data_IF_967538175820
#
_entry.id   IF_967538175820
#
_cell.length_a   1.000
_cell.length_b   1.000
_cell.length_c   1.000
_cell.angle_alpha   90.00
_cell.angle_beta   90.00
_cell.angle_gamma   90.00
#
_symmetry.space_group_name_H-M   'P 1'
#
loop_
_entity.id
_entity.type
_entity.pdbx_description
1 polymer ?
#
# COMPACT_ATOMS: atom_id res chain seq x y z
N UNK A 1 22.74 3.80 11.33
CA UNK A 1 21.48 2.46 11.30
C UNK A 1 21.04 3.44 10.12
N UNK A 2 20.40 2.55 8.87
CA UNK A 2 19.78 2.41 7.75
C UNK A 2 18.74 2.06 7.49
N UNK A 3 17.38 2.41 7.22
CA UNK A 3 16.27 1.62 6.96
C UNK A 3 15.97 1.75 6.03
N UNK A 4 15.64 0.69 5.07
CA UNK A 4 15.10 0.49 3.52
C UNK A 4 13.46 0.03 3.75
N UNK A 5 13.05 0.77 3.05
CA UNK A 5 11.77 0.17 2.66
C UNK A 5 11.29 -0.09 1.34
N UNK A 6 10.79 -1.49 1.30
CA UNK A 6 10.34 -2.19 0.06
C UNK A 6 9.69 -1.66 -0.53
N UNK A 7 9.53 -1.63 -2.22
CA UNK A 7 8.49 -0.69 -2.70
C UNK A 7 7.86 -2.06 -3.53
N UNK A 8 8.60 -2.64 -4.55
CA UNK A 8 8.47 -2.98 -5.43
C UNK A 8 9.31 -3.89 -6.15
N UNK A 9 9.18 -5.61 -6.06
CA UNK A 9 9.78 -6.57 -6.74
C UNK A 9 10.24 -6.30 -7.89
N UNK A 10 11.62 -6.54 -8.61
CA UNK A 10 11.77 -5.42 -9.77
C UNK A 10 12.36 -7.26 -10.66
N UNK A 11 12.30 -8.69 -9.96
CA UNK A 11 12.65 -9.62 -10.36
C UNK A 11 11.96 -11.43 -9.88
N UNK A 12 11.84 -12.03 -10.56
CA UNK A 12 11.18 -13.84 -10.23
C UNK A 12 11.73 -14.23 -8.86
N UNK A 13 13.09 -14.05 -8.27
CA UNK A 13 12.93 -14.77 -7.26
C UNK A 13 13.63 -13.72 -5.92
N UNK A 14 12.94 -12.36 -6.29
CA UNK A 14 12.92 -11.46 -5.00
C UNK A 14 13.66 -10.99 -4.53
N UNK A 15 15.46 -11.52 -5.40
CA UNK A 15 16.38 -10.61 -4.68
C UNK A 15 16.68 -9.20 -5.44
N UNK A 16 15.77 -8.64 -6.29
CA UNK A 16 16.00 -7.09 -6.81
C UNK A 16 14.41 -6.26 -6.95
N UNK A 17 14.72 -4.87 -5.65
CA UNK A 17 13.65 -4.42 -4.97
C UNK A 17 13.77 -2.76 -5.15
N UNK A 18 13.02 -2.26 -5.69
CA UNK A 18 13.08 -1.04 -5.52
C UNK A 18 12.58 -0.54 -4.07
N UNK A 19 13.22 0.81 -3.67
CA UNK A 19 13.20 0.66 -2.50
C UNK A 19 13.66 2.08 -1.82
N UNK A 20 12.72 2.72 -0.95
CA UNK A 20 13.29 3.90 -0.67
C UNK A 20 14.45 3.72 0.56
N UNK A 21 15.16 4.57 0.85
CA UNK A 21 16.23 4.60 1.93
C UNK A 21 16.30 5.15 2.75
N UNK A 22 16.13 5.45 4.28
CA UNK A 22 16.89 6.43 4.93
C UNK A 22 18.04 6.33 5.85
N UNK A 23 18.74 6.95 5.36
CA UNK A 23 19.78 7.29 6.01
C UNK A 23 21.11 8.24 5.49
N UNK A 24 22.26 8.51 5.63
CA UNK A 24 22.70 9.32 4.89
C UNK A 24 24.26 8.60 4.42
N UNK A 25 24.86 9.53 3.18
CA UNK A 25 25.54 9.30 2.34
C UNK A 25 25.42 8.05 1.38
N UNK A 26 24.88 7.50 1.24
CA UNK A 26 24.62 6.26 0.79
C UNK A 26 24.53 6.77 -0.52
N UNK A 27 25.11 5.89 -1.80
CA UNK A 27 25.58 5.75 -2.97
C UNK A 27 25.60 4.36 -3.92
N UNK A 28 25.23 4.66 -5.02
CA UNK A 28 25.42 3.61 -5.73
C UNK A 28 26.87 2.48 -5.49
N UNK A 29 26.86 1.50 -5.54
CA UNK A 29 27.38 0.22 -5.46
C UNK A 29 28.13 -0.06 -3.89
N UNK A 30 27.45 0.69 -2.87
CA UNK A 30 27.70 0.59 -1.56
C UNK A 30 26.81 -0.65 -1.11
N UNK A 31 27.53 -1.28 0.60
CA UNK A 31 26.93 -2.25 0.50
C UNK A 31 25.98 -2.84 1.79
N UNK A 32 25.23 -2.74 2.09
CA UNK A 32 24.49 -2.88 3.11
C UNK A 32 24.54 -3.95 3.95
N UNK A 33 24.31 -3.98 5.29
CA UNK A 33 24.38 -5.61 5.66
C UNK A 33 23.07 -5.89 6.75
N UNK A 34 21.94 -6.65 6.74
CA UNK A 34 20.78 -6.41 6.97
C UNK A 34 21.50 -7.29 8.44
N UNK A 35 20.79 -6.89 9.83
CA UNK A 35 21.64 -7.68 10.89
C UNK A 35 20.47 -9.30 11.40
N UNK A 36 20.58 -10.07 9.85
CA UNK A 36 19.90 -10.92 9.90
C UNK A 36 20.31 -12.25 8.65
N UNK A 37 20.86 -12.95 9.04
CA UNK A 37 21.53 -14.23 8.27
C UNK A 37 22.62 -14.03 7.37
N UNK A 38 23.41 -12.48 7.71
CA UNK A 38 24.21 -12.29 7.03
C UNK A 38 24.03 -11.99 5.09
N UNK A 39 22.76 -10.75 5.09
CA UNK A 39 22.27 -10.80 4.06
C UNK A 39 22.92 -9.42 3.75
N UNK A 40 23.50 -9.33 2.45
CA UNK A 40 24.03 -8.30 2.19
C UNK A 40 22.86 -7.41 1.10
N UNK A 41 22.96 -6.05 1.11
CA UNK A 41 21.90 -4.99 0.42
C UNK A 41 22.80 -3.98 -0.79
N UNK A 42 23.10 -4.84 -2.02
CA UNK A 42 23.87 -3.56 -2.76
C UNK A 42 23.18 -2.48 -3.58
N UNK A 43 23.28 -1.72 -3.58
CA UNK A 43 22.97 -0.10 -4.26
C UNK A 43 23.41 -0.72 -5.37
N UNK A 44 22.65 -1.08 -6.57
CA UNK A 44 22.29 -1.07 -7.83
C UNK A 44 22.30 0.32 -8.60
N UNK A 45 21.69 1.24 -8.30
CA UNK A 45 21.30 2.22 -8.62
C UNK A 45 20.46 2.74 -8.17
N UNK A 46 20.86 4.29 -8.00
CA UNK A 46 20.74 5.27 -7.26
C UNK A 46 19.86 6.12 -8.47
N UNK A 47 18.46 5.87 -8.41
CA UNK A 47 17.48 6.71 -8.94
C UNK A 47 17.02 8.17 -8.13
N UNK A 48 16.42 9.01 -8.73
CA UNK A 48 16.20 10.10 -8.21
C UNK A 48 15.41 10.51 -6.82
N UNK A 49 14.51 9.33 -6.91
CA UNK A 49 13.51 9.24 -5.69
C UNK A 49 13.62 7.79 -5.35
N UNK A 50 13.68 7.05 -5.76
CA UNK A 50 13.76 5.58 -5.17
C UNK A 50 15.58 4.75 -6.19
N UNK A 51 15.94 3.69 -4.52
CA UNK A 51 17.02 2.94 -5.71
C UNK A 51 16.42 1.59 -5.64
N UNK A 52 17.28 1.63 -6.64
CA UNK A 52 17.33 -0.41 -7.11
C UNK A 52 18.65 -1.30 -5.80
N UNK A 53 18.17 -1.92 -5.47
CA UNK A 53 18.89 -2.82 -4.55
C UNK A 53 18.76 -4.60 -4.50
N UNK A 54 19.94 -4.92 -5.30
CA UNK A 54 19.94 -6.21 -5.16
C UNK A 54 20.33 -7.25 -3.24
N UNK A 55 19.69 -7.99 -3.21
CA UNK A 55 19.82 -8.64 -1.88
C UNK A 55 21.12 -9.65 -2.23
N UNK A 56 21.49 -10.42 -1.29
CA UNK A 56 22.67 -11.75 -1.87
C UNK A 56 21.85 -12.90 -1.41
N UNK A 57 20.45 -12.68 -1.20
CA UNK A 57 19.57 -13.87 -0.66
C UNK A 57 18.31 -13.16 -1.54
N UNK A 58 17.18 -14.26 -1.77
CA UNK A 58 15.85 -13.65 -1.93
C UNK A 58 15.17 -13.36 -0.43
N UNK A 59 14.37 -12.27 -0.98
CA UNK A 59 13.48 -11.78 0.58
C UNK A 59 12.12 -12.51 0.64
N UNK A 60 12.02 -13.76 0.70
CA UNK A 60 11.00 -13.99 0.76
C UNK A 60 10.15 -13.66 2.12
N UNK A 61 9.05 -14.31 2.02
CA UNK A 61 7.86 -13.58 3.20
C UNK A 61 8.29 -14.51 4.73
N UNK A 62 9.13 -15.65 4.77
CA UNK A 62 9.54 -15.93 5.69
C UNK A 62 10.69 -14.85 6.63
N UNK A 63 11.92 -14.23 5.84
CA UNK A 63 12.69 -13.33 5.74
C UNK A 63 11.98 -12.23 6.26
N UNK A 64 10.94 -11.93 5.68
CA UNK A 64 10.42 -10.26 5.92
C UNK A 64 10.13 -10.58 7.18
N UNK A 65 9.12 -11.64 7.52
CA UNK A 65 8.37 -11.56 8.83
C UNK A 65 9.30 -11.62 10.25
N UNK A 66 10.50 -11.99 9.74
CA UNK A 66 11.50 -11.86 10.85
C UNK A 66 11.77 -10.62 11.02
N UNK A 67 12.18 -10.39 9.99
CA UNK A 67 13.44 -8.93 9.89
C UNK A 67 12.13 -8.02 9.66
N UNK A 68 11.03 -7.67 9.46
CA UNK A 68 10.26 -6.80 8.71
C UNK A 68 9.60 -5.99 9.63
N UNK A 69 9.20 -5.09 9.77
CA UNK A 69 8.17 -3.90 10.41
C UNK A 69 7.31 -3.40 9.49
N UNK A 70 6.12 -3.93 9.81
CA UNK A 70 4.78 -3.05 8.96
C UNK A 70 5.32 -1.85 8.81
N UNK A 71 5.43 -0.82 7.49
CA UNK A 71 5.70 0.58 7.37
C UNK A 71 4.70 1.46 7.96
N UNK A 72 4.70 1.88 9.07
CA UNK A 72 3.98 3.11 9.37
C UNK A 72 3.78 3.94 9.15
N UNK A 73 2.79 4.89 9.03
CA UNK A 73 2.47 6.18 9.06
C UNK A 73 3.29 7.33 10.25
N UNK A 74 4.16 8.44 9.18
CA UNK A 74 4.91 8.77 10.45
C UNK A 74 4.65 9.25 11.42
N UNK A 75 3.51 9.89 11.24
CA UNK A 75 2.68 10.66 12.25
C UNK A 75 2.29 9.28 13.75
N UNK A 76 2.17 8.29 12.73
CA UNK A 76 2.16 7.40 14.28
C UNK A 76 3.92 7.03 14.92
N UNK A 77 4.78 6.72 14.33
CA UNK A 77 5.77 7.25 14.67
C UNK A 77 6.49 8.08 15.69
N UNK A 78 5.93 9.27 14.88
CA UNK A 78 6.08 10.00 15.74
C UNK A 78 5.22 10.61 17.06
N UNK A 79 4.36 10.26 17.19
CA UNK A 79 3.46 10.28 18.88
C UNK A 79 4.10 8.88 19.43
N UNK A 80 4.34 7.96 19.03
CA UNK A 80 5.08 6.65 19.78
C UNK A 80 6.47 7.41 20.35
N UNK A 81 7.03 8.29 19.15
CA UNK A 81 8.33 9.33 19.91
C UNK A 81 8.29 9.73 21.29
N UNK A 82 7.16 11.23 21.25
CA UNK A 82 6.49 11.75 21.94
C UNK A 82 5.95 11.43 23.46
N UNK A 83 5.61 10.37 22.95
CA UNK A 83 5.14 9.21 24.45
C UNK A 83 6.26 8.34 25.02
N UNK A 84 7.47 8.55 24.51
CA UNK A 84 8.60 7.70 24.92
C UNK A 84 8.46 5.85 24.80
N UNK A 85 7.41 5.73 24.26
CA UNK A 85 7.44 4.36 23.35
C UNK A 85 7.71 4.14 22.30
N UNK A 86 8.48 2.28 22.32
CA UNK A 86 8.71 2.08 20.66
C UNK A 86 8.30 2.57 19.27
N UNK A 87 8.58 2.55 18.58
CA UNK A 87 8.55 2.78 17.60
C UNK A 87 7.73 2.25 16.70
N UNK A 88 8.22 0.41 16.51
CA UNK A 88 7.61 -0.90 16.40
C UNK A 88 7.30 -1.31 17.26
N UNK A 89 6.14 -2.25 17.12
CA UNK A 89 5.37 -3.30 18.41
C UNK A 89 5.02 -4.33 17.70
N UNK A 90 5.31 -5.62 18.04
CA UNK A 90 4.94 -6.84 17.54
C UNK A 90 3.09 -6.79 17.16
N UNK A 91 2.37 -5.76 17.70
CA UNK A 91 0.80 -5.74 17.94
C UNK A 91 1.00 -4.75 16.05
N UNK A 92 1.63 -4.41 15.95
CA UNK A 92 1.79 -3.47 14.27
C UNK A 92 1.14 -4.25 13.18
N UNK A 93 1.61 -5.65 13.40
CA UNK A 93 1.29 -6.33 12.38
C UNK A 93 -0.40 -6.57 11.88
N UNK A 94 -0.98 -6.92 13.82
CA UNK A 94 -2.41 -6.98 13.76
C UNK A 94 -2.89 -5.50 13.72
N UNK A 95 -2.95 -4.67 14.37
CA UNK A 95 -3.69 -3.38 14.50
C UNK A 95 -3.03 -2.50 13.18
N UNK A 96 -2.43 -2.56 12.75
CA UNK A 96 -2.34 -1.37 11.30
C UNK A 96 -2.21 -2.41 9.90
N UNK A 97 -2.90 -3.77 9.71
CA UNK A 97 -3.20 -4.13 8.61
C UNK A 97 -4.78 -4.83 8.68
N UNK A 98 -6.00 -4.62 7.83
CA UNK A 98 -6.86 -5.04 7.19
C UNK A 98 -7.54 -6.06 6.73
N UNK A 99 -8.40 -6.57 7.70
CA UNK A 99 -9.12 -7.60 7.01
C UNK A 99 -9.54 -7.94 5.26
N UNK A 100 -9.30 -6.87 4.59
CA UNK A 100 -9.35 -6.87 3.44
C UNK A 100 -8.46 -6.88 2.22
N UNK A 101 -6.84 -7.11 3.31
CA UNK A 101 -5.31 -7.44 2.24
C UNK A 101 -5.21 -8.59 2.26
N UNK A 102 -5.30 -8.82 0.71
CA UNK A 102 -5.28 -10.11 -0.14
C UNK A 102 -4.18 -9.64 -1.41
N UNK A 103 -4.01 -9.16 -1.92
CA UNK A 103 -2.89 -8.98 -2.98
C UNK A 103 -1.81 -8.01 -2.38
N UNK A 104 -0.26 -8.41 -2.46
CA UNK A 104 0.19 -8.17 -2.27
C UNK A 104 0.96 -6.89 -3.17
N UNK A 105 1.82 -5.77 -2.69
CA UNK A 105 1.65 -4.44 -3.48
C UNK A 105 1.35 -3.42 -2.96
N UNK A 106 1.20 -3.15 -2.00
CA UNK A 106 0.77 -1.62 -1.42
C UNK A 106 1.51 -1.45 -0.04
N UNK A 107 2.09 -0.25 0.41
CA UNK A 107 3.25 0.20 1.06
C UNK A 107 2.50 1.10 2.83
N UNK A 108 1.22 1.05 1.80
CA UNK A 108 0.29 1.67 3.05
C UNK A 108 -1.06 0.84 3.28
N UNK A 109 -1.74 0.81 4.39
CA UNK A 109 -2.89 0.08 4.77
C UNK A 109 -4.09 1.12 4.33
N UNK A 110 -5.48 0.94 4.00
CA UNK A 110 -6.15 1.91 3.96
C UNK A 110 -7.01 1.82 5.27
N UNK A 111 -6.82 3.22 5.86
CA UNK A 111 -7.23 3.01 6.97
C UNK A 111 -8.91 2.77 7.83
N UNK A 112 -9.46 3.31 6.70
CA UNK A 112 -11.05 2.62 6.68
C UNK A 112 -11.48 1.54 6.95
N UNK A 113 -10.62 0.42 6.29
CA UNK A 113 -10.30 -0.88 6.39
C UNK A 113 -10.39 -1.48 7.93
N UNK A 114 -9.61 -0.78 8.73
CA UNK A 114 -9.38 -0.92 10.19
C UNK A 114 -10.21 -1.17 11.25
N UNK A 115 -11.54 -0.56 10.75
CA UNK A 115 -13.12 -0.31 11.24
C UNK A 115 -13.66 -1.49 11.38
N UNK A 116 -13.32 -2.32 10.03
CA UNK A 116 -13.98 -3.36 9.92
C UNK A 116 -13.41 -4.95 10.54
N UNK A 117 -14.58 -5.77 11.59
CA UNK A 117 -14.22 -6.47 11.69
C UNK A 117 -14.48 -8.05 10.80
N UNK A 118 -14.76 -9.18 10.94
CA UNK A 118 -15.07 -10.70 10.03
C UNK A 118 -16.94 -10.75 10.93
N UNK A 119 -16.76 -10.58 12.06
CA UNK A 119 -18.37 -10.41 12.47
C UNK A 119 -19.07 -9.41 11.97
N UNK A 120 -18.30 -7.94 11.80
CA UNK A 120 -19.44 -6.74 11.23
C UNK A 120 -19.58 -7.28 9.86
N UNK A 121 -18.46 -8.05 8.51
CA UNK A 121 -18.71 -8.11 7.67
C UNK A 121 -20.02 -9.21 7.46
N UNK A 122 -20.45 -10.22 8.74
CA UNK A 122 -21.05 -11.41 8.47
C UNK A 122 -22.14 -10.60 9.05
N UNK A 123 -22.55 -9.57 9.70
CA UNK A 123 -23.78 -8.73 9.90
C UNK A 123 -24.28 -7.85 8.79
N UNK A 124 -23.28 -7.49 7.93
CA UNK A 124 -23.43 -6.65 6.81
C UNK A 124 -24.53 -7.54 5.97
N UNK A 125 -23.32 -8.75 5.64
CA UNK A 125 -24.30 -9.57 4.61
C UNK A 125 -25.49 -10.25 5.35
N UNK A 126 -25.48 -10.70 6.36
CA UNK A 126 -26.79 -11.15 6.99
C UNK A 126 -28.32 -10.13 6.80
N UNK A 127 -28.03 -8.97 6.61
CA UNK A 127 -28.97 -8.29 6.19
C UNK A 127 -29.06 -7.68 5.02
N UNK A 128 -29.07 -8.56 3.97
CA UNK A 128 -28.94 -8.71 2.13
C UNK A 128 -28.31 -7.82 1.75
N UNK A 129 -27.08 -7.05 2.05
CA UNK A 129 -26.40 -5.86 1.71
C UNK A 129 -25.06 -6.84 1.16
N UNK A 130 -25.01 -6.70 -0.18
CA UNK A 130 -23.79 -7.22 -1.30
C UNK A 130 -22.51 -6.19 -1.13
N UNK A 131 -21.85 -7.08 -0.47
CA UNK A 131 -20.71 -6.44 0.05
C UNK A 131 -19.65 -6.99 -1.73
N UNK A 132 -18.82 -5.91 -1.84
CA UNK A 132 -17.98 -5.85 -3.20
C UNK A 132 -16.45 -5.25 -2.87
N UNK A 133 -15.54 -5.77 -3.43
CA UNK A 133 -14.16 -5.81 -3.40
C UNK A 133 -13.29 -5.05 -4.55
N UNK A 134 -12.85 -3.70 -4.49
CA UNK A 134 -11.79 -3.81 -5.65
C UNK A 134 -10.03 -3.57 -5.21
N UNK A 135 -9.35 -3.66 -5.79
CA UNK A 135 -7.63 -3.72 -5.36
C UNK A 135 -7.08 -2.64 -5.89
N UNK A 136 -6.14 -2.12 -4.96
CA UNK A 136 -5.56 -0.96 -5.13
C UNK A 136 -4.09 -0.81 -4.68
N UNK A 137 -2.85 -1.05 -5.40
CA UNK A 137 -1.86 -0.51 -4.74
C UNK A 137 -1.43 0.90 -4.54
N UNK A 138 -1.64 0.71 -3.21
CA UNK A 138 -1.19 2.06 -2.55
C UNK A 138 0.10 2.47 -2.19
N UNK A 139 0.98 3.03 -2.92
CA UNK A 139 2.31 3.79 -3.28
C UNK A 139 2.36 4.14 -1.90
N UNK A 140 4.04 4.18 -1.87
CA UNK A 140 4.81 5.17 -0.74
C UNK A 140 4.56 6.65 -0.41
N UNK A 141 3.65 7.24 -1.76
CA UNK A 141 3.45 8.79 -1.90
C UNK A 141 2.47 9.31 -0.83
N UNK A 142 1.63 8.02 -0.34
CA UNK A 142 0.63 8.67 0.33
C UNK A 142 1.29 8.98 1.60
N UNK A 143 2.02 8.72 2.47
CA UNK A 143 2.96 9.19 3.63
C UNK A 143 3.90 10.56 3.14
N UNK A 144 4.04 11.39 2.37
CA UNK A 144 5.01 12.31 1.70
C UNK A 144 3.90 13.82 1.85
N UNK A 145 4.54 14.67 2.72
CA UNK A 145 3.73 16.10 3.13
C UNK A 145 3.50 16.34 1.26
N UNK A 146 2.15 17.52 1.45
CA UNK A 146 1.99 17.86 0.35
C UNK A 146 3.26 19.17 0.51
N UNK A 147 4.10 19.37 -0.51
CA UNK A 147 4.81 20.04 -0.95
C UNK A 147 4.39 21.55 -1.03
N UNK A 148 3.57 21.48 -2.04
CA UNK A 148 2.91 22.52 -2.59
C UNK A 148 1.64 23.51 -1.88
N UNK A 149 2.08 24.57 -1.73
CA UNK A 149 0.78 25.95 -1.38
C UNK A 149 -0.06 26.08 -2.06
N UNK A 150 -0.64 25.61 -3.36
CA UNK A 150 -0.95 25.01 -4.05
C UNK A 150 -1.48 23.97 -4.51
N UNK A 151 -2.98 23.50 -4.20
CA UNK A 151 -3.31 22.09 -4.25
C UNK A 151 -3.67 21.63 -5.96
N UNK A 152 -3.51 22.76 -6.92
CA UNK A 152 -3.95 22.46 -8.19
C UNK A 152 -2.48 21.98 -8.65
N UNK A 153 -1.71 22.61 -8.11
CA UNK A 153 -0.18 22.44 -8.93
C UNK A 153 0.17 20.49 -8.05
N UNK A 154 -0.03 19.96 -7.55
CA UNK A 154 -0.02 18.90 -6.66
C UNK A 154 0.05 17.61 -7.89
N UNK A 155 0.76 17.05 -8.26
CA UNK A 155 0.99 16.03 -9.37
C UNK A 155 0.65 15.06 -8.44
N UNK A 156 -0.54 14.25 -8.22
CA UNK A 156 -0.67 12.75 -7.53
C UNK A 156 -0.33 11.77 -8.62
N UNK A 157 0.39 11.14 -7.51
CA UNK A 157 1.36 9.66 -8.11
C UNK A 157 -0.16 8.94 -8.27
N UNK A 158 0.80 8.38 -9.52
CA UNK A 158 -0.34 6.72 -10.09
C UNK A 158 -0.22 6.07 -8.99
N UNK A 159 -1.13 5.23 -9.32
CA UNK A 159 -1.85 3.82 -8.33
C UNK A 159 -2.28 2.62 -8.73
N UNK A 160 -1.43 1.36 -8.99
CA UNK A 160 -2.38 0.59 -9.98
C UNK A 160 -3.54 -0.02 -9.23
N UNK A 161 -4.59 -0.21 -10.21
CA UNK A 161 -5.71 -0.64 -9.25
C UNK A 161 -6.61 -2.16 -10.21
N UNK A 162 -6.96 -3.05 -9.83
CA UNK A 162 -7.78 -3.82 -10.42
C UNK A 162 -9.56 -3.87 -10.11
N UNK A 163 -10.20 -3.83 -10.70
CA UNK A 163 -12.19 -4.07 -10.33
C UNK A 163 -11.84 -5.54 -10.98
N UNK A 164 -12.19 -6.82 -10.37
CA UNK A 164 -13.01 -7.91 -10.95
C UNK A 164 -14.56 -7.41 -11.86
N UNK A 165 -14.35 -8.24 -12.56
CA UNK A 165 -15.53 -8.24 -13.60
C UNK A 165 -16.69 -8.60 -13.04
N UNK A 166 -17.06 -9.21 -12.00
CA UNK A 166 -18.47 -9.42 -11.36
C UNK A 166 -18.36 -8.32 -10.54
N UNK A 167 -17.38 -7.79 -9.97
CA UNK A 167 -17.92 -6.56 -9.27
C UNK A 167 -18.43 -5.33 -9.70
N UNK A 168 -17.70 -5.35 -10.91
CA UNK A 168 -18.56 -4.52 -11.88
C UNK A 168 -19.77 -3.88 -12.69
N UNK A 169 -19.70 -5.69 -12.66
CA UNK A 169 -21.05 -5.81 -13.41
C UNK A 169 -22.32 -5.78 -12.44
N UNK A 170 -22.42 -6.13 -10.79
CA UNK A 170 -22.86 -5.98 -9.63
C UNK A 170 -22.92 -4.31 -9.58
N UNK A 171 -21.99 -3.28 -9.52
CA UNK A 171 -22.12 -2.23 -9.36
C UNK A 171 -22.96 -1.52 -10.64
N UNK A 172 -22.77 -1.60 -12.15
CA UNK A 172 -23.89 -1.01 -12.70
C UNK A 172 -25.17 -1.60 -12.95
N UNK A 173 -25.10 -2.80 -12.40
CA UNK A 173 -27.11 -3.53 -11.95
C UNK A 173 -27.43 -2.51 -11.13
N UNK A 174 -26.22 -2.00 -9.55
CA UNK A 174 -27.22 -1.44 -8.50
C UNK A 174 -27.22 0.02 -9.38
N UNK A 175 -26.67 0.76 -9.96
CA UNK A 175 -26.80 2.16 -10.46
C UNK A 175 -27.85 1.99 -11.83
N UNK A 176 -28.36 1.19 -12.17
CA UNK A 176 -29.62 1.00 -13.18
C UNK A 176 -30.63 1.16 -12.13
N UNK A 177 -30.55 0.11 -11.46
CA UNK A 177 -31.95 0.00 -10.32
C UNK A 177 -31.91 1.10 -9.31
N UNK A 178 -31.05 2.19 -9.48
CA UNK A 178 -31.12 2.85 -8.38
C UNK A 178 -30.67 2.90 -7.12
N UNK A 179 -30.31 1.64 -6.50
CA UNK A 179 -29.77 1.16 -5.65
C UNK A 179 -28.47 2.32 -4.94
N UNK A 180 -28.72 1.99 -3.61
CA UNK A 180 -27.42 2.62 -3.26
C UNK A 180 -26.40 2.14 -2.79
N UNK A 181 -25.18 2.44 -3.53
CA UNK A 181 -23.57 2.42 -3.24
C UNK A 181 -23.40 3.22 -2.64
N UNK A 182 -22.44 2.42 -1.91
CA UNK A 182 -21.22 2.70 -0.57
C UNK A 182 -19.82 2.45 -0.67
N UNK A 183 -19.19 3.41 -1.16
CA UNK A 183 -17.56 3.48 -0.88
C UNK A 183 -17.42 3.55 0.21
N UNK A 184 -16.64 2.33 0.81
CA UNK A 184 -15.84 2.45 1.83
C UNK A 184 -13.88 2.94 1.93
N UNK A 185 -13.64 4.42 2.49
CA UNK A 185 -12.37 4.89 2.01
C UNK A 185 -12.11 5.30 0.93
N UNK A 186 -10.81 6.45 0.72
CA UNK A 186 -10.63 7.28 -0.31
C UNK A 186 -10.47 6.35 -1.05
N UNK A 187 -9.05 5.13 -1.07
CA UNK A 187 -9.22 4.05 -2.07
C UNK A 187 -10.00 3.44 -2.58
N UNK A 188 -11.31 3.05 -2.69
CA UNK A 188 -12.21 2.92 -3.27
C UNK A 188 -13.01 4.15 -3.85
N UNK A 189 -13.24 5.23 -3.53
CA UNK A 189 -13.54 6.22 -3.73
C UNK A 189 -12.88 6.68 -5.07
N UNK A 190 -11.88 6.63 -5.07
CA UNK A 190 -10.52 7.35 -5.97
C UNK A 190 -10.94 6.02 -7.34
N UNK A 191 -10.96 4.81 -7.28
CA UNK A 191 -11.39 4.33 -8.24
C UNK A 191 -12.64 4.40 -8.66
N UNK A 192 -13.30 4.76 -7.88
CA UNK A 192 -15.04 4.57 -8.87
C UNK A 192 -15.07 5.63 -9.41
N UNK A 193 -14.60 7.25 -8.82
CA UNK A 193 -14.44 8.20 -9.64
C UNK A 193 -13.50 8.80 -10.70
N UNK A 194 -12.22 7.80 -10.72
CA UNK A 194 -11.79 7.85 -12.23
C UNK A 194 -12.76 6.97 -13.31
N UNK A 195 -12.75 5.84 -12.99
CA UNK A 195 -13.06 4.99 -14.21
C UNK A 195 -15.18 4.69 -14.21
N UNK A 196 -15.40 5.04 -13.25
CA UNK A 196 -17.25 5.06 -13.74
C UNK A 196 -17.81 6.24 -13.99
N UNK A 197 -18.29 6.19 -15.29
CA UNK A 197 -18.89 7.31 -16.11
C UNK A 197 -19.48 6.76 -16.86
N UNK A 198 -20.60 8.06 -16.85
CA UNK A 198 -21.95 7.12 -18.35
C UNK A 198 -22.90 5.75 -17.42
N UNK A 199 -22.67 5.64 -16.87
CA UNK A 199 -22.87 4.06 -16.58
C UNK A 199 -21.91 2.71 -16.31
N UNK A 200 -20.77 2.71 -16.81
CA UNK A 200 -20.22 1.56 -17.26
C UNK A 200 -18.74 1.93 -16.56
N UNK A 201 -17.80 1.38 -16.37
CA UNK A 201 -16.50 1.22 -16.12
C UNK A 201 -15.75 1.73 -17.87
N UNK A 202 -14.59 2.28 -17.70
CA UNK A 202 -14.05 2.78 -18.95
C UNK A 202 -13.22 2.13 -18.60
N UNK A 203 -12.64 1.83 -17.50
CA UNK A 203 -11.30 0.64 -17.13
C UNK A 203 -11.38 -0.59 -16.01
N UNK A 204 -10.94 -1.94 -16.08
CA UNK A 204 -11.68 -2.65 -15.17
C UNK A 204 -10.10 -3.15 -14.71
N UNK A 205 -8.59 -2.36 -14.88
CA UNK A 205 -7.14 -2.47 -14.73
C UNK A 205 -6.54 -1.47 -15.11
N UNK A 206 -5.78 -0.72 -14.58
CA UNK A 206 -4.82 0.18 -15.15
C UNK A 206 -4.28 0.66 -14.02
N UNK A 207 -3.95 2.26 -14.45
CA UNK A 207 -3.59 3.23 -13.05
C UNK A 207 -4.32 4.49 -12.82
N UNK A 208 -4.88 5.01 -11.75
CA UNK A 208 -5.73 6.09 -11.41
C UNK A 208 -4.44 7.33 -10.83
N UNK A 209 -5.02 8.80 -10.92
CA UNK A 209 -4.09 9.73 -10.50
C UNK A 209 -4.63 10.44 -9.67
N UNK A 210 -5.97 10.24 -9.71
CA UNK A 210 -6.86 11.38 -9.29
C UNK A 210 -7.00 11.29 -7.38
#
# INVERSE_FOLDING_TARGET
IVEILLLQKKDSDESYWECLIKGKNIKEKDILYLDYDNIKAIIEKDNISTKLIKFSKPLNNDILENIGNIPLPPYIIQNRKKRGEKEYTENDKEFYQNIFAKNEGSVASPTSGLHFTKELLDKIKNKGIKICYITLHVGFSTFNPLKEDNIKNHIMHKEKFLIEKETADIIKEYKINKKRIIACGTTVARVLESEFDNGDFKRLKGETDI
#
